data_IF_042579286160
#
_entry.id   IF_042579286160
#
_cell.length_a   1.000
_cell.length_b   1.000
_cell.length_c   1.000
_cell.angle_alpha   90.00
_cell.angle_beta   90.00
_cell.angle_gamma   90.00
#
_symmetry.space_group_name_H-M   'P 1'
#
loop_
_entity.id
_entity.type
_entity.pdbx_description
1 polymer ?
#
# COMPACT_ATOMS: atom_id res chain seq x y z
N UNK A 1 -8.56 -9.90 -12.43
CA UNK A 1 -7.66 -10.78 -11.31
C UNK A 1 -7.00 -9.44 -10.53
N UNK A 2 -7.51 -9.44 -9.10
CA UNK A 2 -7.37 -8.39 -8.06
C UNK A 2 -5.82 -8.08 -6.94
N UNK A 3 -5.42 -7.66 -6.46
CA UNK A 3 -4.56 -7.74 -5.70
C UNK A 3 -5.14 -6.51 -4.52
N UNK A 4 -5.04 -7.24 -3.33
CA UNK A 4 -5.71 -6.25 -2.28
C UNK A 4 -4.93 -5.50 -1.14
N UNK A 5 -4.18 -4.12 -1.32
CA UNK A 5 -3.16 -3.79 -0.42
C UNK A 5 -4.02 -2.93 0.68
N UNK A 6 -3.38 -3.74 2.00
CA UNK A 6 -4.19 -3.25 3.21
C UNK A 6 -3.22 -2.26 3.89
N UNK A 7 -3.36 -0.88 4.22
CA UNK A 7 -2.79 -0.03 4.65
C UNK A 7 -3.01 0.71 6.03
N UNK A 8 -2.18 -0.39 7.27
CA UNK A 8 -2.62 -0.38 8.90
C UNK A 8 -1.22 0.26 9.50
N UNK A 9 -1.53 -0.61 10.70
CA UNK A 9 -0.10 -0.49 11.13
C UNK A 9 0.99 -1.16 10.21
N UNK A 10 0.91 -2.01 10.14
CA UNK A 10 1.66 -2.70 8.72
C UNK A 10 0.94 -2.45 7.94
N UNK A 11 1.65 -3.53 6.64
CA UNK A 11 0.67 -3.52 5.03
C UNK A 11 0.47 -5.12 5.21
N UNK A 12 -0.92 -5.34 4.68
CA UNK A 12 -1.10 -6.89 4.28
C UNK A 12 -1.63 -6.70 2.87
N UNK A 13 -1.95 -8.12 2.44
CA UNK A 13 -2.39 -7.87 1.24
C UNK A 13 -3.31 -9.12 1.29
N UNK A 14 -3.97 -9.45 -0.12
CA UNK A 14 -4.65 -10.77 -0.94
C UNK A 14 -4.65 -10.74 -1.93
N UNK A 15 -4.23 -12.08 -3.07
CA UNK A 15 -4.84 -12.02 -4.50
C UNK A 15 -6.01 -12.78 -4.71
N UNK A 16 -7.02 -12.03 -5.57
CA UNK A 16 -8.16 -12.86 -5.71
C UNK A 16 -7.62 -13.40 -7.85
N UNK A 17 -8.02 -14.63 -8.17
CA UNK A 17 -8.35 -15.02 -9.20
C UNK A 17 -9.21 -15.61 -9.24
N UNK A 18 -9.77 -15.28 -9.93
CA UNK A 18 -11.26 -15.75 -10.56
C UNK A 18 -12.65 -16.04 -9.58
N UNK A 19 -12.70 -14.41 -8.67
CA UNK A 19 -13.11 -14.82 -7.30
C UNK A 19 -12.84 -15.60 -6.10
N UNK A 20 -11.96 -16.97 -6.25
CA UNK A 20 -10.84 -16.96 -5.26
C UNK A 20 -9.95 -16.51 -4.61
N UNK A 21 -9.67 -16.93 -2.90
CA UNK A 21 -8.68 -15.95 -2.66
C UNK A 21 -7.72 -17.40 -3.06
N UNK A 22 -5.97 -16.75 -3.54
CA UNK A 22 -5.23 -17.50 -3.82
C UNK A 22 -4.15 -17.20 -2.65
N UNK A 23 -4.16 -18.50 -2.33
CA UNK A 23 -3.34 -19.09 -0.97
C UNK A 23 -2.07 -19.84 -1.66
N UNK A 24 -1.82 -20.46 -2.29
CA UNK A 24 -0.86 -21.22 -2.87
C UNK A 24 -0.24 -22.32 -2.03
N UNK A 25 0.99 -22.31 -1.80
CA UNK A 25 1.88 -22.92 -1.07
C UNK A 25 1.60 -23.36 0.67
N UNK A 26 1.64 -22.16 1.34
CA UNK A 26 1.67 -21.96 2.43
C UNK A 26 0.16 -20.83 2.87
N UNK A 27 -0.56 -20.54 2.22
CA UNK A 27 -1.28 -19.49 2.16
C UNK A 27 -0.67 -18.04 2.12
N UNK A 28 0.19 -17.86 1.36
CA UNK A 28 1.39 -16.69 2.07
C UNK A 28 1.36 -15.64 1.06
N UNK A 29 -0.02 -16.32 0.14
CA UNK A 29 0.62 -15.10 -1.19
C UNK A 29 -0.01 -14.29 -1.41
N UNK A 30 0.41 -13.34 -1.77
CA UNK A 30 -0.15 -11.83 -1.26
C UNK A 30 0.47 -11.17 0.30
N UNK A 31 0.81 -11.54 0.46
CA UNK A 31 1.90 -10.89 1.64
C UNK A 31 2.86 -10.32 1.51
N UNK A 32 2.28 -8.83 1.48
CA UNK A 32 3.23 -7.78 0.66
C UNK A 32 4.29 -7.10 1.73
N UNK A 33 3.99 -7.37 3.38
CA UNK A 33 4.86 -7.12 4.34
C UNK A 33 6.22 -7.05 4.27
N UNK A 34 6.58 -7.77 3.30
CA UNK A 34 8.32 -8.26 3.71
C UNK A 34 8.53 -8.17 2.12
N UNK A 35 7.93 -7.49 1.63
CA UNK A 35 8.75 -6.84 -0.17
C UNK A 35 9.65 -6.08 0.14
N UNK A 36 10.88 -6.36 -0.39
CA UNK A 36 11.64 -5.88 -0.40
C UNK A 36 12.04 -4.47 -1.63
N UNK A 37 11.78 -3.34 -1.11
CA UNK A 37 12.03 -2.35 -1.93
C UNK A 37 13.47 -1.29 -2.29
N UNK A 38 14.62 -1.53 -1.27
CA UNK A 38 15.47 -0.63 -0.71
C UNK A 38 16.50 -2.18 -0.65
N UNK A 39 17.20 -2.67 -1.86
CA UNK A 39 18.61 -4.03 -1.67
C UNK A 39 19.46 -3.40 -1.01
N UNK A 40 19.72 -1.59 -1.10
CA UNK A 40 21.21 -1.36 -0.47
C UNK A 40 20.36 -1.13 1.54
N UNK A 41 19.42 -0.83 1.69
CA UNK A 41 19.16 -0.83 3.19
C UNK A 41 19.08 -2.62 3.29
N UNK A 42 19.20 -3.06 2.81
CA UNK A 42 18.75 -5.16 3.26
C UNK A 42 20.11 -5.44 3.79
N UNK A 43 21.46 -4.44 3.06
CA UNK A 43 22.67 -4.69 3.77
C UNK A 43 23.23 -3.84 4.88
N UNK A 44 22.32 -3.44 5.49
CA UNK A 44 22.49 -2.38 7.01
C UNK A 44 21.66 -3.63 7.99
N UNK A 45 22.72 -3.28 9.06
CA UNK A 45 22.78 -4.50 10.09
C UNK A 45 21.22 -3.75 10.84
N UNK A 46 20.80 -4.86 11.36
CA UNK A 46 19.07 -4.50 12.15
C UNK A 46 19.39 -4.26 13.41
N UNK A 47 18.49 -2.85 13.80
CA UNK A 47 17.10 -3.03 13.35
C UNK A 47 17.04 -1.57 11.66
N UNK A 48 17.99 -1.27 11.08
CA UNK A 48 18.56 -0.49 9.70
C UNK A 48 17.71 -0.77 8.71
N UNK A 49 18.11 -2.54 8.95
CA UNK A 49 17.68 -3.34 7.69
C UNK A 49 16.14 -3.12 7.52
N UNK A 50 15.58 -3.15 8.39
CA UNK A 50 14.19 -3.05 8.51
C UNK A 50 13.78 -1.90 7.58
N UNK A 51 14.33 -0.59 6.87
CA UNK A 51 14.14 0.18 6.27
C UNK A 51 13.64 -0.76 4.87
N UNK A 52 14.78 -1.78 4.24
CA UNK A 52 14.23 -2.60 3.04
C UNK A 52 12.93 -2.68 2.84
N UNK A 53 12.21 -2.79 3.51
CA UNK A 53 10.73 -3.58 3.92
C UNK A 53 9.79 -2.73 3.18
N UNK A 54 9.21 -2.83 2.46
CA UNK A 54 8.05 -2.26 2.02
C UNK A 54 6.51 -1.35 3.05
N UNK A 55 6.59 -2.23 3.87
CA UNK A 55 5.31 -2.80 4.93
C UNK A 55 6.45 -0.92 5.91
N UNK A 56 7.72 -0.56 5.82
CA UNK A 56 8.09 -0.03 6.84
C UNK A 56 7.93 1.66 5.94
N UNK A 57 7.65 1.78 4.79
CA UNK A 57 7.51 2.70 4.09
C UNK A 57 6.51 3.37 3.61
N UNK A 58 5.40 2.12 4.02
CA UNK A 58 3.77 2.75 3.12
C UNK A 58 3.08 2.49 4.42
N UNK A 59 3.17 1.81 5.73
CA UNK A 59 2.19 1.51 6.41
C UNK A 59 1.83 2.96 7.06
N UNK A 60 0.73 3.13 7.79
CA UNK A 60 0.32 4.05 8.26
C UNK A 60 1.21 4.30 9.46
N UNK A 61 1.56 3.65 10.34
CA UNK A 61 2.70 3.49 11.26
C UNK A 61 4.29 4.19 10.96
N UNK A 62 4.51 4.32 9.14
CA UNK A 62 6.00 4.58 8.66
C UNK A 62 5.30 6.14 8.87
N UNK A 63 4.58 6.58 8.08
CA UNK A 63 3.80 7.86 7.01
C UNK A 63 3.45 9.24 9.21
N UNK A 64 2.81 8.48 9.87
CA UNK A 64 2.65 9.20 10.45
C UNK A 64 4.17 9.54 11.59
N UNK A 65 4.64 8.91 11.91
CA UNK A 65 6.10 8.87 11.89
C UNK A 65 7.00 10.10 11.43
N UNK A 66 6.95 9.64 10.10
CA UNK A 66 7.65 10.42 9.34
C UNK A 66 7.04 12.24 9.22
N UNK A 67 5.94 12.05 9.26
CA UNK A 67 5.42 13.40 9.33
C UNK A 67 5.43 14.13 11.22
N UNK A 68 5.79 13.31 12.64
CA UNK A 68 5.92 13.41 13.21
C UNK A 68 7.37 14.54 13.61
N UNK A 69 8.51 13.48 13.62
CA UNK A 69 9.81 13.72 13.13
C UNK A 69 10.30 15.03 12.44
N UNK A 70 9.58 15.21 11.06
CA UNK A 70 9.47 16.17 10.30
C UNK A 70 8.93 17.69 11.02
N UNK A 71 8.01 17.58 11.89
CA UNK A 71 7.49 18.43 12.73
C UNK A 71 8.12 18.72 14.28
N UNK A 72 8.90 17.99 14.72
CA UNK A 72 9.51 17.75 15.90
C UNK A 72 8.48 17.60 16.34
N UNK A 73 7.52 16.66 16.71
CA UNK A 73 6.24 16.81 17.40
C UNK A 73 6.73 15.16 18.22
N UNK A 74 6.52 14.62 19.11
CA UNK A 74 6.45 13.40 20.05
C UNK A 74 5.79 12.58 19.24
N UNK A 75 4.54 12.79 18.35
CA UNK A 75 4.34 11.53 17.62
C UNK A 75 2.70 12.37 16.76
N UNK A 76 2.40 11.40 16.03
CA UNK A 76 1.20 12.06 15.00
C UNK A 76 0.53 11.02 14.83
N UNK A 77 -1.29 11.06 14.55
CA UNK A 77 -1.96 10.48 13.87
C UNK A 77 -1.94 10.43 12.36
N UNK A 78 -2.57 9.85 12.06
CA UNK A 78 -3.19 9.48 10.32
C UNK A 78 -4.60 11.33 10.03
N UNK A 79 -5.22 11.32 11.32
CA UNK A 79 -6.06 12.31 11.36
C UNK A 79 -4.68 13.72 11.20
N UNK A 80 -3.84 14.10 12.47
CA UNK A 80 -3.10 15.11 12.00
C UNK A 80 -2.57 15.21 10.89
N UNK A 81 -2.08 14.27 10.40
CA UNK A 81 -1.52 14.01 9.06
C UNK A 81 -2.56 14.40 7.93
N UNK A 82 -3.35 14.36 7.78
CA UNK A 82 -4.54 14.42 6.60
C UNK A 82 -5.17 15.84 6.80
N UNK A 83 -5.35 16.47 7.91
CA UNK A 83 -6.02 17.31 8.35
C UNK A 83 -4.98 18.47 7.30
N UNK A 84 -3.74 18.25 8.54
CA UNK A 84 -2.25 19.22 7.58
C UNK A 84 -1.98 19.09 6.25
N UNK A 85 -2.43 18.32 5.77
CA UNK A 85 -2.78 18.26 4.52
C UNK A 85 -3.60 18.93 3.52
N UNK A 86 -4.62 18.85 4.30
CA UNK A 86 -5.68 19.75 3.71
C UNK A 86 -5.69 21.42 3.85
N UNK A 87 -4.79 21.54 5.12
CA UNK A 87 -4.93 22.74 5.10
C UNK A 87 -3.66 23.42 4.50
N UNK A 88 -2.65 22.78 3.66
CA UNK A 88 -1.55 23.09 2.66
C UNK A 88 -0.23 23.29 3.61
N UNK A 89 -0.22 22.22 4.42
CA UNK A 89 1.31 22.17 5.63
C UNK A 89 2.29 21.71 4.09
N UNK A 90 3.51 22.21 4.24
CA UNK A 90 4.03 21.48 3.36
C UNK A 90 5.09 20.03 3.90
N UNK A 91 5.06 20.00 4.86
CA UNK A 91 5.47 19.04 5.21
C UNK A 91 4.59 17.41 5.44
N UNK A 92 3.38 17.65 5.36
CA UNK A 92 2.74 16.89 5.10
C UNK A 92 2.50 16.53 4.45
N UNK A 93 2.17 17.51 3.41
CA UNK A 93 2.36 17.11 1.49
C UNK A 93 3.98 16.57 1.11
N UNK A 94 4.82 16.74 1.72
CA UNK A 94 6.11 15.77 1.06
C UNK A 94 6.30 14.72 1.87
N UNK A 95 5.37 14.34 2.64
CA UNK A 95 5.14 12.97 3.40
C UNK A 95 4.31 12.18 2.75
N UNK A 96 3.42 12.39 2.19
CA UNK A 96 2.20 11.97 1.41
C UNK A 96 2.14 11.80 -0.15
N UNK A 97 3.71 12.67 -0.28
CA UNK A 97 4.03 12.35 -1.99
C UNK A 97 5.03 11.28 -1.94
N UNK A 98 5.70 11.36 -0.64
CA UNK A 98 6.34 10.16 -0.90
C UNK A 98 6.04 8.57 -1.09
N UNK A 99 5.30 8.72 0.04
CA UNK A 99 4.25 7.64 0.13
C UNK A 99 3.69 7.33 -1.04
N UNK A 100 3.12 8.11 -1.87
CA UNK A 100 2.61 7.85 -2.75
C UNK A 100 3.37 7.17 -4.00
N UNK A 101 4.60 7.78 -3.93
CA UNK A 101 5.91 7.07 -4.74
C UNK A 101 6.04 6.24 -4.40
N UNK A 102 6.18 5.43 -3.04
CA UNK A 102 6.80 4.42 -2.58
C UNK A 102 5.71 2.84 -2.94
N UNK A 103 4.71 3.53 -2.35
CA UNK A 103 3.43 2.55 -3.25
C UNK A 103 3.17 2.26 -4.27
N UNK A 104 3.19 3.42 -5.13
CA UNK A 104 3.27 3.58 -6.60
C UNK A 104 4.41 2.43 -6.83
N UNK A 105 5.74 2.80 -7.04
CA UNK A 105 6.84 1.88 -7.53
C UNK A 105 7.00 0.56 -6.77
N UNK A 106 6.11 0.01 -5.62
CA UNK A 106 5.89 -1.35 -5.23
C UNK A 106 4.72 -1.92 -6.17
N UNK A 107 3.45 -0.91 -6.21
CA UNK A 107 2.34 -1.63 -7.42
C UNK A 107 3.17 -2.05 -8.85
N UNK A 108 4.33 -1.60 -9.79
CA UNK A 108 4.68 -1.24 -10.45
C UNK A 108 5.63 -2.72 -10.98
N UNK A 109 5.91 -2.69 -9.28
CA UNK A 109 6.82 -4.32 -9.49
C UNK A 109 6.12 -5.64 -8.92
N UNK A 110 5.08 -5.38 -8.79
CA UNK A 110 4.22 -6.33 -8.27
C UNK A 110 2.70 -6.79 -9.50
N UNK A 111 2.78 -5.49 -10.59
CA UNK A 111 2.12 -5.30 -12.14
C UNK A 111 3.00 -6.20 -12.62
N UNK A 112 4.66 -5.88 -12.70
CA UNK A 112 5.25 -6.71 -13.82
C UNK A 112 5.53 -8.35 -13.47
N UNK A 113 4.96 -8.42 -12.47
CA UNK A 113 4.91 -9.78 -11.62
C UNK A 113 3.78 -10.84 -12.36
N UNK A 114 2.86 -10.01 -12.03
CA UNK A 114 1.74 -10.71 -11.82
C UNK A 114 0.41 -10.22 -12.74
N UNK A 115 0.95 -8.99 -13.26
CA UNK A 115 0.06 -8.49 -14.89
C UNK A 115 -1.91 -8.58 -14.02
N UNK A 116 -2.15 -8.11 -13.25
CA UNK A 116 -3.62 -7.99 -12.33
C UNK A 116 -3.92 -6.47 -13.38
N UNK A 117 -5.52 -6.81 -13.28
CA UNK A 117 -6.34 -5.93 -13.31
C UNK A 117 -6.48 -4.86 -12.53
N UNK A 118 -6.48 -4.94 -11.48
CA UNK A 118 -6.77 -4.12 -9.91
C UNK A 118 -6.02 -4.31 -8.96
N UNK A 119 -5.91 -2.71 -8.51
CA UNK A 119 -5.05 -2.84 -6.97
C UNK A 119 -6.43 -2.49 -6.05
N UNK A 120 -6.84 -2.91 -5.43
CA UNK A 120 -7.39 -1.91 -4.04
C UNK A 120 -7.22 -1.91 -2.85
N UNK A 121 -7.22 -0.80 -2.57
CA UNK A 121 -6.62 -0.33 -1.10
C UNK A 121 -7.52 0.02 0.14
N UNK A 122 -7.12 -0.16 1.34
CA UNK A 122 -8.11 -1.30 1.90
C UNK A 122 -7.05 -0.34 3.46
N UNK A 123 -7.33 -0.36 4.27
CA UNK A 123 -6.90 -0.49 5.77
C UNK A 123 -7.35 1.08 6.23
N UNK A 124 -6.95 1.17 7.34
CA UNK A 124 -7.38 2.34 8.26
C UNK A 124 -7.35 3.92 7.41
N UNK A 125 -5.94 3.79 6.67
CA UNK A 125 -6.04 5.52 6.32
C UNK A 125 -6.32 5.30 4.77
N UNK A 126 -6.98 4.69 4.28
CA UNK A 126 -7.74 4.21 2.52
C UNK A 126 -9.65 4.90 3.38
N UNK A 127 -10.03 4.82 4.05
CA UNK A 127 -10.98 5.99 4.83
C UNK A 127 -10.96 7.42 4.20
N UNK A 128 -9.69 8.08 4.23
CA UNK A 128 -9.38 9.22 3.27
C UNK A 128 -9.05 9.06 1.74
N UNK A 129 -9.87 9.62 0.76
CA UNK A 129 -10.01 9.35 -0.28
C UNK A 129 -8.84 9.67 -0.84
N UNK A 130 -8.02 10.97 -0.50
CA UNK A 130 -6.91 11.18 -1.03
C UNK A 130 -5.66 10.09 -0.87
N UNK A 131 -6.14 9.27 0.09
CA UNK A 131 -4.94 7.87 -0.09
C UNK A 131 -4.93 7.34 -1.28
N UNK A 132 -5.98 6.92 -1.60
CA UNK A 132 -6.36 6.03 -2.92
C UNK A 132 -5.55 7.04 -4.22
N UNK A 133 -5.99 8.71 -4.03
CA UNK A 133 -5.80 9.44 -5.02
C UNK A 133 -4.15 9.92 -5.39
N UNK A 134 -3.88 9.94 -4.20
CA UNK A 134 -2.19 9.82 -4.17
C UNK A 134 -1.51 8.72 -4.64
N UNK A 135 -1.42 7.14 -4.46
CA UNK A 135 -1.27 6.15 -4.94
C UNK A 135 -1.14 6.44 -6.05
N UNK A 136 -3.13 6.80 -7.12
CA UNK A 136 -3.39 6.95 -8.32
C UNK A 136 -2.42 7.36 -9.11
N UNK A 137 -2.53 8.61 -9.03
CA UNK A 137 -1.41 9.76 -9.43
C UNK A 137 -0.04 9.51 -9.71
N UNK A 138 0.79 8.94 -8.51
CA UNK A 138 1.70 8.54 -8.63
C UNK A 138 2.57 8.01 -9.28
N UNK A 139 1.61 6.41 -9.17
CA UNK A 139 1.37 5.53 -10.27
C UNK A 139 1.34 5.88 -11.92
N UNK A 140 0.27 6.74 -11.45
CA UNK A 140 0.37 7.51 -13.47
C UNK A 140 1.35 8.20 -13.64
N UNK A 141 2.03 9.06 -12.99
CA UNK A 141 3.26 9.37 -13.17
C UNK A 141 4.93 8.83 -13.38
N UNK A 142 4.28 7.36 -13.11
CA UNK A 142 5.46 6.67 -13.27
C UNK A 142 5.41 5.59 -14.31
N UNK A 143 4.12 5.46 -14.47
CA UNK A 143 3.59 3.85 -16.05
C UNK A 143 3.55 5.00 -17.06
N UNK A 144 3.08 5.98 -16.96
CA UNK A 144 2.27 6.68 -18.49
C UNK A 144 3.80 6.73 -19.68
N UNK A 145 5.16 7.70 -18.67
CA UNK A 145 5.59 7.64 -19.59
C UNK A 145 6.47 6.32 -20.13
N UNK A 146 6.57 5.44 -19.64
CA UNK A 146 6.98 3.71 -19.83
C UNK A 146 6.05 3.21 -20.15
N UNK A 147 4.51 3.80 -20.94
CA UNK A 147 3.95 2.61 -21.24
C UNK A 147 4.15 1.90 -22.53
N UNK A 148 4.39 2.49 -23.43
CA UNK A 148 4.84 2.22 -24.52
C UNK A 148 5.98 1.50 -24.70
N UNK A 149 6.37 0.83 -23.52
CA UNK A 149 7.52 0.00 -23.35
C UNK A 149 7.34 -1.04 -22.59
N UNK A 150 6.08 -1.43 -21.91
CA UNK A 150 5.69 -2.31 -21.04
C UNK A 150 4.92 -3.24 -20.93
N UNK A 151 5.24 -4.41 -21.04
CA UNK A 151 4.80 -5.71 -22.07
C UNK A 151 3.24 -5.72 -21.04
N UNK A 152 3.19 -5.44 -19.85
CA UNK A 152 1.35 -5.18 -19.51
C UNK A 152 0.80 -4.18 -19.38
N UNK A 153 -0.39 -4.74 -18.85
CA UNK A 153 -1.67 -3.29 -19.03
C UNK A 153 -0.82 -2.64 -17.76
N UNK A 154 -2.02 -1.25 -18.11
CA UNK A 154 -2.53 0.03 -16.65
C UNK A 154 -2.92 -0.91 -15.81
N UNK A 155 -3.42 -1.39 -14.47
CA UNK A 155 -3.80 -1.64 -13.77
C UNK A 155 -4.96 -0.34 -13.28
N UNK A 156 -6.02 -0.67 -12.70
CA UNK A 156 -6.90 0.08 -12.21
C UNK A 156 -6.69 0.18 -10.55
N UNK A 157 -6.10 1.71 -10.30
CA UNK A 157 -6.04 1.57 -8.05
C UNK A 157 -7.42 2.34 -8.01
N UNK A 158 -8.07 1.47 -6.81
CA UNK A 158 -9.44 1.58 -6.27
C UNK A 158 -9.01 1.57 -5.01
N UNK A 159 -9.92 2.31 -4.35
CA UNK A 159 -10.44 2.08 -2.58
C UNK A 159 -11.56 0.78 -2.56
N UNK A 160 -10.68 -0.32 -1.85
CA UNK A 160 -11.94 -0.90 -0.84
C UNK A 160 -12.99 -0.63 -0.49
N UNK A 161 -14.19 -1.50 -1.02
CA UNK A 161 -15.59 -1.05 -0.77
C UNK A 161 -15.89 -1.13 0.29
N UNK A 162 -15.77 -1.76 1.11
CA UNK A 162 -16.44 -2.62 2.44
C UNK A 162 -15.47 -1.76 3.98
N UNK A 163 -14.29 -0.91 4.09
CA UNK A 163 -13.67 -0.19 4.59
C UNK A 163 -13.08 -1.13 5.38
N UNK A 164 -13.20 -0.83 7.06
CA UNK A 164 -12.94 -1.56 8.47
C UNK A 164 -13.96 -3.03 8.58
N UNK A 165 -14.89 -3.23 8.06
CA UNK A 165 -16.08 -4.36 7.81
C UNK A 165 -15.32 -5.11 6.93
N UNK A 166 -14.06 -4.94 5.97
CA UNK A 166 -13.70 -5.99 5.07
C UNK A 166 -13.45 -7.45 6.08
N UNK A 167 -13.07 -7.28 7.26
CA UNK A 167 -12.20 -8.47 7.92
C UNK A 167 -13.47 -8.87 8.67
N UNK A 168 -14.36 -8.68 9.11
CA UNK A 168 -15.92 -9.56 9.31
C UNK A 168 -16.18 -10.00 7.79
N UNK A 169 -16.55 -9.30 7.05
CA UNK A 169 -17.15 -9.90 5.59
C UNK A 169 -16.14 -11.24 5.26
N UNK A 170 -15.39 -10.92 5.29
CA UNK A 170 -14.40 -12.14 4.68
C UNK A 170 -14.16 -13.43 5.59
N UNK A 171 -14.06 -13.45 6.53
CA UNK A 171 -14.13 -14.28 7.94
C UNK A 171 -15.07 -15.11 7.33
N UNK A 172 -16.54 -14.07 7.77
CA UNK A 172 -17.84 -14.99 7.29
C UNK A 172 -17.95 -15.33 5.90
N UNK A 173 -16.99 -14.82 4.71
CA UNK A 173 -17.32 -16.00 3.40
C UNK A 173 -16.20 -16.86 3.70
N UNK A 174 -14.96 -16.39 4.39
CA UNK A 174 -14.23 -18.09 4.15
C UNK A 174 -14.77 -19.01 5.16
N UNK A 175 -15.82 -18.44 6.13
CA UNK A 175 -16.31 -19.70 6.72
C UNK A 175 -16.82 -20.72 5.96
N UNK A 176 -17.93 -19.83 5.06
CA UNK A 176 -19.19 -20.68 4.21
C UNK A 176 -18.59 -20.72 3.05
N UNK A 177 -17.19 -21.12 2.93
CA UNK A 177 -16.73 -21.56 1.69
C UNK A 177 -16.27 -22.64 2.17
N UNK A 178 -15.52 -23.08 3.24
CA UNK A 178 -14.80 -24.11 3.51
C UNK A 178 -16.15 -25.05 4.50
N UNK A 179 -17.25 -24.74 4.61
CA UNK A 179 -18.33 -25.16 5.26
C UNK A 179 -18.99 -26.51 4.03
#
# INVERSE_FOLDING_TARGET
MDQYLVLGTGVGGGIVLDGHVWMVYTGGAGELSGLLVDFNAMGLPFPQSMSALWANRISAASITKAYAERKGLESADGIMLFDAYEAGDEDAKAVLEEFGFQAAAGIMSLQATLDLQRYAIGGGISARPETTEIIRKAFDDLYDPLAAFMPYGKPEIVTCKFGNEANLIGALAFHLWKA
#
